data_IF_780954997945
#
_entry.id   IF_780954997945
#
_cell.length_a   1.000
_cell.length_b   1.000
_cell.length_c   1.000
_cell.angle_alpha   90.00
_cell.angle_beta   90.00
_cell.angle_gamma   90.00
#
_symmetry.space_group_name_H-M   'P 1'
#
loop_
_entity.id
_entity.type
_entity.pdbx_description
1 polymer ?
#
# COMPACT_ATOMS: atom_id res chain seq x y z
N UNK A 1 8.10 -16.38 11.33
CA UNK A 1 7.31 -17.86 10.25
C UNK A 1 9.17 -18.71 10.74
N UNK A 2 8.91 -19.67 11.27
CA UNK A 2 9.89 -20.50 11.45
C UNK A 2 10.04 -21.84 10.64
N UNK A 3 8.61 -22.32 10.21
CA UNK A 3 8.34 -23.06 8.89
C UNK A 3 9.20 -23.12 7.75
N UNK A 4 10.46 -23.64 7.16
CA UNK A 4 10.59 -23.05 6.07
C UNK A 4 9.32 -23.17 4.84
N UNK A 5 8.24 -24.01 4.96
CA UNK A 5 8.33 -24.23 3.53
C UNK A 5 6.40 -23.18 3.86
N UNK A 6 6.21 -22.90 4.72
CA UNK A 6 5.38 -21.62 4.78
C UNK A 6 5.84 -20.28 4.89
N UNK A 7 7.37 -20.23 5.19
CA UNK A 7 8.32 -19.13 4.63
C UNK A 7 8.27 -18.57 2.94
N UNK A 8 8.80 -19.91 2.32
CA UNK A 8 8.78 -19.86 0.99
C UNK A 8 7.78 -19.63 0.32
N UNK A 9 6.60 -20.13 0.94
CA UNK A 9 4.87 -20.18 0.15
C UNK A 9 4.52 -18.58 0.50
N UNK A 10 5.04 -17.85 1.55
CA UNK A 10 4.86 -16.57 1.85
C UNK A 10 5.53 -15.93 0.73
N UNK A 11 6.90 -15.77 0.61
CA UNK A 11 7.93 -15.17 -0.44
C UNK A 11 7.59 -14.92 -1.50
N UNK A 12 7.18 -16.05 -1.88
CA UNK A 12 6.49 -16.12 -3.03
C UNK A 12 4.78 -15.75 -3.65
N UNK A 13 4.32 -14.63 -2.59
CA UNK A 13 3.28 -14.38 -2.41
C UNK A 13 2.29 -13.43 -3.64
N UNK A 14 3.73 -13.00 -4.80
CA UNK A 14 2.94 -12.51 -5.58
C UNK A 14 2.23 -13.42 -6.74
N UNK A 15 2.68 -14.64 -6.44
CA UNK A 15 2.46 -15.81 -7.21
C UNK A 15 1.39 -16.87 -6.24
N UNK A 16 1.46 -16.43 -5.27
CA UNK A 16 1.27 -17.54 -4.43
C UNK A 16 -0.60 -17.00 -3.78
N UNK A 17 -0.69 -15.68 -3.58
CA UNK A 17 -1.48 -14.59 -2.96
C UNK A 17 -2.22 -14.10 -4.42
N UNK A 18 -3.16 -14.12 -5.08
CA UNK A 18 -4.17 -13.31 -5.46
C UNK A 18 -4.27 -11.98 -5.43
N UNK A 19 -4.36 -11.44 -3.92
CA UNK A 19 -4.85 -10.32 -3.36
C UNK A 19 -3.09 -9.20 -3.28
N UNK A 20 -2.24 -9.91 -3.88
CA UNK A 20 -1.21 -9.67 -3.92
C UNK A 20 -0.53 -9.39 -5.06
N UNK A 21 -0.92 -10.14 -5.89
CA UNK A 21 -1.22 -10.05 -7.23
C UNK A 21 -1.70 -8.90 -7.55
N UNK A 22 -2.59 -8.52 -7.71
CA UNK A 22 -3.98 -7.37 -7.84
C UNK A 22 -2.75 -6.32 -7.92
N UNK A 23 -1.94 -5.79 -6.33
CA UNK A 23 -1.21 -5.00 -5.82
C UNK A 23 -0.03 -4.56 -6.99
N UNK A 24 0.86 -5.91 -7.24
CA UNK A 24 1.50 -5.99 -8.02
C UNK A 24 1.75 -5.55 -9.68
N UNK A 25 0.52 -6.31 -10.40
CA UNK A 25 -0.14 -6.15 -11.65
C UNK A 25 -0.26 -4.42 -11.79
N UNK A 26 -1.08 -3.77 -10.81
CA UNK A 26 -1.09 -2.43 -10.93
C UNK A 26 0.39 -1.58 -11.08
N UNK A 27 0.83 -1.86 -9.82
CA UNK A 27 2.42 -1.48 -9.76
C UNK A 27 2.91 -1.34 -11.26
N UNK A 28 2.93 -2.95 -11.65
CA UNK A 28 3.94 -2.74 -12.87
C UNK A 28 2.69 -2.06 -14.69
N UNK A 29 1.57 -2.29 -14.66
CA UNK A 29 0.71 -1.64 -15.11
C UNK A 29 1.20 0.44 -14.84
N UNK A 30 1.44 1.23 -13.72
CA UNK A 30 2.10 2.16 -14.27
C UNK A 30 3.60 2.64 -14.23
N UNK A 31 3.92 1.53 -13.33
CA UNK A 31 5.46 1.75 -13.05
C UNK A 31 6.47 1.80 -13.99
N UNK A 32 6.10 0.00 -14.88
CA UNK A 32 6.58 -0.49 -15.70
C UNK A 32 6.32 -0.68 -16.88
N UNK A 33 5.08 0.48 -17.03
CA UNK A 33 4.44 0.90 -18.42
C UNK A 33 5.84 1.69 -19.01
N UNK A 34 5.88 1.27 -20.56
CA UNK A 34 7.18 2.14 -21.32
C UNK A 34 6.32 3.14 -21.47
N UNK A 35 5.03 3.44 -21.91
CA UNK A 35 4.35 4.98 -22.50
C UNK A 35 3.95 5.63 -21.40
N UNK A 36 4.18 5.20 -20.11
CA UNK A 36 3.70 6.32 -19.37
C UNK A 36 4.70 7.71 -18.83
N UNK A 37 3.78 8.83 -18.96
CA UNK A 37 4.41 9.89 -18.49
C UNK A 37 5.45 9.82 -17.03
N UNK A 38 6.19 10.48 -16.94
CA UNK A 38 7.01 10.68 -15.70
C UNK A 38 6.22 11.30 -14.34
N UNK A 39 4.94 12.50 -15.01
CA UNK A 39 3.77 12.57 -14.12
C UNK A 39 3.08 11.61 -13.33
N UNK A 40 2.62 10.24 -14.37
CA UNK A 40 1.71 9.43 -13.80
C UNK A 40 2.25 8.53 -13.16
N UNK A 41 3.80 8.13 -13.30
CA UNK A 41 4.43 7.11 -12.23
C UNK A 41 4.86 8.00 -11.30
N UNK A 42 4.83 8.99 -11.12
CA UNK A 42 5.33 10.55 -9.74
C UNK A 42 3.97 9.80 -8.66
N UNK A 43 2.79 10.21 -9.33
CA UNK A 43 1.21 9.37 -8.97
C UNK A 43 1.16 8.35 -8.35
N UNK A 44 1.45 7.59 -8.89
CA UNK A 44 1.19 6.00 -9.12
C UNK A 44 2.24 5.60 -7.97
N UNK A 45 3.52 6.21 -7.66
CA UNK A 45 4.85 5.98 -6.90
C UNK A 45 4.00 6.45 -5.77
N UNK A 46 3.63 7.52 -5.20
CA UNK A 46 2.94 8.39 -4.12
C UNK A 46 1.94 7.05 -3.35
N UNK A 47 0.95 6.73 -4.69
CA UNK A 47 0.17 5.68 -4.06
C UNK A 47 0.49 4.45 -3.76
N UNK A 48 2.03 4.00 -4.25
CA UNK A 48 2.11 2.65 -3.22
C UNK A 48 3.02 3.24 -1.96
N UNK A 49 3.56 4.46 -1.68
CA UNK A 49 4.03 4.33 -0.77
C UNK A 49 3.35 4.64 0.45
N UNK A 50 1.92 5.63 0.13
CA UNK A 50 1.02 6.15 0.99
C UNK A 50 -0.07 5.60 1.13
N UNK A 51 -0.68 5.11 -0.23
CA UNK A 51 -2.12 3.81 0.29
C UNK A 51 -2.01 2.76 -0.18
N UNK A 52 -0.92 1.95 -0.60
CA UNK A 52 -0.87 0.67 -0.30
C UNK A 52 -0.07 0.56 0.98
N UNK A 53 -0.33 -0.40 1.51
CA UNK A 53 0.19 -0.53 3.03
C UNK A 53 -0.69 0.35 4.07
N UNK A 54 -1.03 1.40 3.52
CA UNK A 54 -1.58 2.59 5.01
C UNK A 54 -2.55 1.27 6.08
N UNK A 55 -3.24 0.75 5.34
CA UNK A 55 -4.35 -0.02 6.62
C UNK A 55 -3.84 -1.42 7.41
N UNK A 56 -2.32 -1.78 6.41
CA UNK A 56 -1.24 -2.30 6.76
C UNK A 56 -0.55 -1.80 8.21
N UNK A 57 -0.44 -0.82 8.24
CA UNK A 57 0.27 0.53 8.87
C UNK A 57 -0.72 0.43 10.54
N UNK A 58 -1.72 0.81 9.88
CA UNK A 58 -3.29 1.09 10.60
C UNK A 58 -3.30 -0.15 11.97
N UNK A 59 -3.27 -1.30 10.52
CA UNK A 59 -4.07 -2.76 11.59
C UNK A 59 -2.90 -3.09 12.49
N UNK A 60 -1.65 -2.64 12.53
CA UNK A 60 -0.21 -2.88 13.24
C UNK A 60 -0.29 -1.80 14.41
N UNK A 61 -1.40 -0.76 14.18
CA UNK A 61 -1.39 0.24 15.60
C UNK A 61 -2.08 -0.15 16.11
N UNK A 62 -3.07 -0.96 15.68
CA UNK A 62 -4.07 -1.52 16.46
C UNK A 62 -4.03 -2.45 17.60
N UNK A 63 -2.40 -3.18 16.91
CA UNK A 63 -2.31 -4.31 17.78
C UNK A 63 -1.24 -3.37 19.01
N UNK A 64 -0.43 -2.42 18.29
CA UNK A 64 -0.20 -1.48 19.85
C UNK A 64 -0.66 -1.11 20.83
N UNK A 65 -1.83 -0.50 20.40
CA UNK A 65 -3.18 0.04 20.95
C UNK A 65 -3.44 -0.94 22.12
N UNK A 66 -3.32 -2.10 22.18
CA UNK A 66 -4.18 -3.58 23.00
C UNK A 66 -2.78 -4.00 23.37
N UNK A 67 -1.14 -3.15 23.83
CA UNK A 67 -0.21 -3.59 24.14
C UNK A 67 0.59 -4.94 23.62
N UNK A 68 0.43 -5.40 22.10
CA UNK A 68 0.91 -6.53 21.95
C UNK A 68 2.20 -6.46 20.84
N UNK A 69 2.84 -7.22 20.41
CA UNK A 69 4.07 -7.13 19.50
C UNK A 69 5.20 -5.89 19.54
N UNK A 70 5.90 -5.89 20.59
CA UNK A 70 6.20 -4.54 21.05
C UNK A 70 7.04 -4.26 19.92
N UNK A 71 8.34 -5.19 19.62
CA UNK A 71 9.34 -5.69 18.44
C UNK A 71 8.63 -5.12 17.34
N UNK A 72 7.66 -5.79 16.78
CA UNK A 72 7.01 -5.36 15.35
C UNK A 72 6.39 -3.52 15.48
N UNK A 73 5.58 -3.53 16.44
CA UNK A 73 5.14 -2.25 16.69
C UNK A 73 5.92 -0.89 16.61
N UNK A 74 6.98 -0.81 17.20
CA UNK A 74 8.59 0.13 17.04
C UNK A 74 8.77 -0.15 15.59
N UNK A 75 9.08 -1.07 14.98
CA UNK A 75 9.59 -0.99 13.71
C UNK A 75 8.48 -0.06 12.72
N UNK A 76 7.21 -0.81 13.30
CA UNK A 76 6.19 -0.11 12.02
C UNK A 76 6.00 1.34 12.16
N UNK A 77 6.48 1.71 13.49
CA UNK A 77 6.35 3.09 13.80
C UNK A 77 7.71 3.90 12.35
N UNK A 78 8.78 3.32 12.60
CA UNK A 78 9.80 4.01 11.77
C UNK A 78 9.53 3.64 10.21
N UNK A 79 9.16 2.68 10.07
CA UNK A 79 8.85 2.19 8.32
C UNK A 79 7.49 3.03 8.33
N UNK A 80 6.27 3.48 8.76
CA UNK A 80 5.21 3.89 8.40
C UNK A 80 5.74 5.87 8.09
N UNK A 81 6.75 6.05 9.16
CA UNK A 81 7.38 7.22 9.05
C UNK A 81 8.23 7.68 7.95
N UNK A 82 8.90 6.81 7.69
CA UNK A 82 9.32 6.99 6.56
C UNK A 82 8.95 6.78 5.18
N UNK A 83 7.46 5.52 5.21
CA UNK A 83 6.97 5.85 3.72
C UNK A 83 6.38 7.17 3.84
N UNK A 84 6.01 7.94 5.09
CA UNK A 84 5.13 9.28 5.09
C UNK A 84 6.09 10.15 4.09
N UNK A 85 7.40 10.18 4.66
CA UNK A 85 8.34 11.04 4.33
C UNK A 85 8.21 10.70 2.58
N UNK A 86 8.46 9.54 2.04
CA UNK A 86 8.62 9.12 0.77
C UNK A 86 7.27 9.80 0.08
N UNK A 87 6.10 9.52 0.58
CA UNK A 87 4.58 10.09 -0.09
C UNK A 87 4.71 11.47 -0.48
N UNK A 88 5.45 12.04 0.63
CA UNK A 88 5.66 13.75 0.84
C UNK A 88 6.61 14.08 -0.31
N UNK A 89 7.66 13.56 -0.65
CA UNK A 89 8.81 13.98 -1.48
C UNK A 89 8.10 13.27 -2.65
N UNK A 90 7.40 12.66 -3.19
CA UNK A 90 6.88 12.50 -4.14
C UNK A 90 5.68 13.24 -4.52
N UNK A 91 4.71 13.87 -3.78
CA UNK A 91 3.66 15.13 -3.93
C UNK A 91 4.57 16.38 -4.57
N UNK A 92 5.98 16.57 -3.28
CA UNK A 92 6.58 17.78 -4.08
C UNK A 92 7.66 17.61 -5.28
N UNK A 93 7.81 16.44 -5.94
CA UNK A 93 8.52 16.49 -7.23
C UNK A 93 7.06 16.72 -8.33
N UNK A 94 6.45 15.76 -7.48
CA UNK A 94 4.90 16.50 -8.41
C UNK A 94 4.85 18.10 -8.67
N UNK A 95 4.53 18.79 -8.04
CA UNK A 95 4.26 19.99 -7.60
C UNK A 95 5.47 20.82 -8.45
N UNK A 96 6.24 20.62 -9.03
CA UNK A 96 7.82 20.89 -9.54
C UNK A 96 7.40 20.71 -11.32
N UNK A 97 6.65 19.61 -10.84
CA UNK A 97 6.60 19.32 -12.84
C UNK A 97 5.61 20.15 -13.84
N UNK A 98 6.63 20.71 -14.88
CA UNK A 98 5.69 21.69 -15.95
C UNK A 98 4.40 21.15 -16.21
N UNK A 99 5.01 19.61 -16.90
CA UNK A 99 3.84 19.08 -17.71
C UNK A 99 3.31 18.02 -16.80
N UNK A 100 2.19 18.38 -15.83
CA UNK A 100 1.49 17.13 -15.47
C UNK A 100 0.48 16.43 -15.77
N UNK A 101 -0.04 15.56 -15.86
CA UNK A 101 -1.07 14.60 -15.99
C UNK A 101 -2.46 15.02 -15.89
N UNK A 102 -3.48 14.92 -16.29
CA UNK A 102 -4.49 15.28 -16.28
C UNK A 102 -5.56 14.82 -14.88
N UNK A 103 -6.22 15.98 -14.05
CA UNK A 103 -6.88 15.75 -12.54
C UNK A 103 -7.34 14.49 -13.00
N UNK A 104 -8.14 13.95 -14.12
CA UNK A 104 -9.30 12.89 -13.91
C UNK A 104 -8.07 11.77 -14.29
N UNK A 105 -6.67 11.55 -14.91
CA UNK A 105 -5.88 10.60 -14.96
C UNK A 105 -5.25 10.34 -13.53
N UNK A 106 -4.88 11.71 -12.74
CA UNK A 106 -4.70 11.33 -10.96
C UNK A 106 -5.71 10.92 -10.27
N UNK A 107 -6.48 11.20 -10.56
CA UNK A 107 -7.50 10.33 -9.78
C UNK A 107 -8.10 9.00 -9.80
N UNK A 108 -8.11 8.92 -11.46
CA UNK A 108 -8.28 7.29 -11.74
C UNK A 108 -7.36 6.58 -10.80
N UNK A 109 -5.74 6.86 -10.83
CA UNK A 109 -4.33 6.32 -10.48
C UNK A 109 -4.76 5.82 -9.23
N UNK A 110 -5.30 7.34 -8.62
CA UNK A 110 -5.50 6.98 -6.75
C UNK A 110 -6.63 6.02 -6.30
N UNK A 111 -8.00 6.20 -7.08
CA UNK A 111 -9.21 5.59 -6.65
C UNK A 111 -8.80 3.73 -7.29
N UNK A 112 -7.78 3.73 -8.17
CA UNK A 112 -7.97 2.03 -8.37
C UNK A 112 -6.63 2.02 -7.32
N UNK A 113 -6.07 2.09 -6.79
CA UNK A 113 -5.72 1.95 -5.71
C UNK A 113 -6.16 2.23 -4.70
N UNK A 114 -7.00 2.70 -3.92
CA UNK A 114 -7.84 2.87 -2.92
C UNK A 114 -8.76 1.14 -3.05
N UNK A 115 -9.01 1.69 -3.62
CA UNK A 115 -10.20 0.20 -4.01
C UNK A 115 -9.97 -1.33 -4.35
N UNK A 116 -8.25 -1.07 -4.67
CA UNK A 116 -7.08 -2.73 -3.98
C UNK A 116 -7.07 -2.77 -3.08
N UNK A 117 -6.92 -1.98 -2.13
CA UNK A 117 -6.30 -1.42 -0.79
C UNK A 117 -7.51 -2.01 0.07
N UNK A 118 -8.66 -1.81 -0.09
CA UNK A 118 -9.86 -2.20 0.64
C UNK A 118 -10.64 -3.37 0.27
N UNK A 119 -9.99 -3.86 -1.03
CA UNK A 119 -10.50 -5.02 -0.96
C UNK A 119 -9.38 -6.07 -0.30
N UNK A 120 -8.32 -6.18 -0.22
CA UNK A 120 -6.99 -6.43 0.71
C UNK A 120 -7.26 -6.52 2.22
N UNK A 121 -8.19 -5.59 2.55
CA UNK A 121 -8.41 -5.47 3.89
C UNK A 121 -9.15 -5.82 4.18
N UNK A 122 -10.41 -6.18 3.72
CA UNK A 122 -11.53 -6.39 3.90
C UNK A 122 -12.02 -7.74 3.39
N UNK A 123 -11.50 -8.20 2.42
CA UNK A 123 -11.69 -9.16 2.00
C UNK A 123 -10.94 -10.90 2.02
N UNK A 124 -9.48 -9.97 1.28
CA UNK A 124 -8.29 -10.94 1.36
C UNK A 124 -7.49 -11.17 3.05
N UNK A 125 -7.43 -10.68 3.86
CA UNK A 125 -6.90 -10.43 4.75
C UNK A 125 -7.56 -9.34 5.70
N UNK A 126 -8.82 -9.62 6.06
CA UNK A 126 -10.24 -9.12 6.67
C UNK A 126 -9.29 -8.53 8.19
N UNK A 127 -9.29 -7.01 8.48
CA UNK A 127 -9.01 -6.70 10.03
C UNK A 127 -10.04 -7.02 10.29
N UNK A 128 -10.85 -7.75 10.59
CA UNK A 128 -11.66 -8.16 11.65
C UNK A 128 -11.29 -9.31 12.50
N UNK A 129 -10.42 -9.67 11.41
CA UNK A 129 -9.15 -11.33 12.35
C UNK A 129 -8.81 -10.61 13.63
N UNK A 130 -8.37 -9.54 13.64
CA UNK A 130 -7.33 -8.93 14.60
C UNK A 130 -8.48 -8.10 15.77
N UNK A 131 -9.37 -8.61 15.19
CA UNK A 131 -11.17 -7.64 16.23
C UNK A 131 -10.89 -5.85 15.46
N UNK A 132 -10.48 -5.16 14.60
CA UNK A 132 -10.87 -4.06 13.78
C UNK A 132 -12.41 -4.11 13.20
N UNK A 133 -13.04 -2.82 12.85
CA UNK A 133 -14.12 -2.86 12.34
C UNK A 133 -13.79 -2.39 10.38
N UNK A 134 -14.73 -3.46 9.26
CA UNK A 134 -13.59 -3.31 7.90
C UNK A 134 -14.80 -1.94 7.32
N UNK A 135 -15.78 -1.41 8.23
CA UNK A 135 -16.25 -0.28 7.32
C UNK A 135 -15.43 1.28 7.79
N UNK A 136 -14.58 1.18 9.09
CA UNK A 136 -13.80 2.03 9.72
C UNK A 136 -12.58 2.07 8.90
N UNK A 137 -11.84 0.63 8.34
CA UNK A 137 -11.15 0.50 7.24
C UNK A 137 -11.15 1.16 6.43
N UNK A 138 -12.39 1.17 5.43
CA UNK A 138 -12.62 1.86 4.32
C UNK A 138 -12.97 2.92 4.19
N UNK A 139 -13.46 3.84 5.32
CA UNK A 139 -13.47 5.49 5.58
C UNK A 139 -12.16 5.89 5.10
#
# INVERSE_FOLDING_TARGET
IKDPKEREFLFNAVETLPCVKKKADWALNWIGNKDAQFGERVVAFAAVEGIFFSGSFASIFWLKKRGLMPGLTFSNELISRDEGLHCDFACLMFKHLVNKPSEATVKSIIVNAVQIEQEFLTQALPVKLIGMNCDLMKQ
#
